data_IF_610039361450
#
_entry.id   IF_610039361450
#
_cell.length_a   1.000
_cell.length_b   1.000
_cell.length_c   1.000
_cell.angle_alpha   90.00
_cell.angle_beta   90.00
_cell.angle_gamma   90.00
#
_symmetry.space_group_name_H-M   'P 1'
#
loop_
_entity.id
_entity.type
_entity.pdbx_description
1 polymer ?
#
# COMPACT_ATOMS: atom_id res chain seq x y z
N UNK A 1 1.38 21.22 32.22
CA UNK A 1 0.77 22.03 31.60
C UNK A 1 -0.82 20.40 31.61
N UNK A 2 -1.56 20.45 32.80
CA UNK A 2 -2.54 19.71 31.94
C UNK A 2 -4.18 20.17 32.10
N UNK A 3 -4.67 19.51 31.90
CA UNK A 3 -6.55 20.20 32.50
C UNK A 3 -6.83 19.28 33.20
N UNK A 4 -7.12 19.96 34.15
CA UNK A 4 -8.21 19.58 35.27
C UNK A 4 -9.48 19.37 35.31
N UNK A 5 -10.40 18.39 35.57
CA UNK A 5 -11.76 18.77 35.66
C UNK A 5 -12.38 18.83 37.06
N UNK A 6 -13.26 19.38 37.65
CA UNK A 6 -14.10 19.50 39.27
C UNK A 6 -15.08 18.96 38.86
N UNK A 7 -15.81 17.77 39.87
CA UNK A 7 -16.60 16.90 39.80
C UNK A 7 -17.55 17.92 40.95
N UNK A 8 -19.01 17.07 41.02
CA UNK A 8 -19.92 17.80 41.65
C UNK A 8 -19.57 17.75 43.17
N UNK A 9 -18.57 17.00 43.48
CA UNK A 9 -17.98 16.75 44.99
C UNK A 9 -16.88 17.70 45.32
N UNK A 10 -16.36 18.33 44.29
CA UNK A 10 -15.43 19.17 44.57
C UNK A 10 -13.91 18.95 44.27
N UNK A 11 -13.64 17.39 44.08
CA UNK A 11 -12.98 16.56 44.02
C UNK A 11 -12.19 17.19 42.36
N UNK A 12 -10.91 17.47 41.61
CA UNK A 12 -10.40 17.54 41.15
C UNK A 12 -9.50 16.27 40.14
N UNK A 13 -10.01 16.12 39.10
CA UNK A 13 -9.62 14.77 38.02
C UNK A 13 -8.40 15.07 37.55
N UNK A 14 -7.53 14.40 37.45
CA UNK A 14 -6.02 14.35 36.70
C UNK A 14 -6.13 13.57 35.59
N UNK A 15 -6.94 13.83 34.34
CA UNK A 15 -5.88 12.69 33.54
C UNK A 15 -4.28 12.71 32.22
N UNK A 16 -3.39 11.89 32.47
CA UNK A 16 -2.17 11.87 31.94
C UNK A 16 -2.17 12.25 30.97
N UNK A 17 -3.38 11.23 29.80
CA UNK A 17 -3.48 11.73 28.53
C UNK A 17 -3.79 13.50 28.37
N UNK A 18 -4.53 13.78 29.16
CA UNK A 18 -4.83 15.59 28.68
C UNK A 18 -3.47 16.54 29.41
N UNK A 19 -2.57 15.92 29.64
CA UNK A 19 -1.08 16.69 30.10
C UNK A 19 -0.32 16.61 28.81
N UNK A 20 0.90 18.07 29.15
CA UNK A 20 2.13 17.68 28.18
C UNK A 20 2.97 18.25 28.65
N UNK A 21 4.35 18.01 29.17
CA UNK A 21 5.44 18.17 29.87
C UNK A 21 6.64 18.89 29.20
N UNK A 22 7.52 19.53 29.03
CA UNK A 22 8.40 20.48 28.72
C UNK A 22 9.91 20.57 29.34
N UNK A 23 10.99 19.96 28.93
CA UNK A 23 12.02 20.00 29.86
C UNK A 23 12.13 21.70 29.41
N UNK A 24 12.62 23.14 29.82
CA UNK A 24 12.85 24.35 29.92
C UNK A 24 14.07 24.43 30.21
N UNK A 25 15.51 24.42 29.66
CA UNK A 25 16.67 25.15 29.60
C UNK A 25 16.54 26.85 30.01
N UNK A 26 17.39 27.91 30.82
CA UNK A 26 17.82 28.89 30.28
C UNK A 26 16.76 30.20 30.95
N UNK A 27 16.89 31.27 30.76
CA UNK A 27 15.36 32.36 30.87
C UNK A 27 14.60 32.44 29.22
N UNK A 28 15.05 31.50 28.21
CA UNK A 28 13.87 31.82 27.26
C UNK A 28 12.07 31.21 27.04
N UNK A 29 11.55 32.08 26.83
CA UNK A 29 9.99 31.44 26.55
C UNK A 29 10.18 30.31 25.75
N UNK A 30 9.48 28.80 25.73
CA UNK A 30 8.78 27.97 25.54
C UNK A 30 7.67 27.71 25.23
N UNK A 31 7.35 27.36 24.24
CA UNK A 31 5.65 27.06 23.42
C UNK A 31 5.25 25.79 24.45
N UNK A 32 4.43 25.26 24.61
CA UNK A 32 3.82 24.36 25.08
C UNK A 32 2.29 24.49 24.30
N UNK A 33 1.80 23.39 23.83
CA UNK A 33 1.00 22.74 22.87
C UNK A 33 0.77 21.64 23.10
N UNK A 34 -0.84 21.21 22.90
CA UNK A 34 -1.32 20.01 23.29
C UNK A 34 -2.92 20.25 22.68
N UNK A 35 -3.16 19.27 21.93
CA UNK A 35 -4.46 18.99 21.29
C UNK A 35 -5.36 17.77 22.04
N UNK A 36 -6.21 18.04 22.72
CA UNK A 36 -6.74 16.85 23.00
C UNK A 36 -8.43 16.39 22.40
N UNK A 37 -9.05 15.11 22.91
CA UNK A 37 -10.22 15.15 22.89
C UNK A 37 -10.73 15.52 24.55
N UNK A 38 -11.48 16.38 24.39
CA UNK A 38 -12.21 16.54 25.44
C UNK A 38 -13.91 15.99 25.34
N UNK A 39 -14.22 15.55 26.51
CA UNK A 39 -15.76 14.93 26.74
C UNK A 39 -16.05 15.18 28.43
N UNK A 40 -16.71 16.12 28.78
CA UNK A 40 -16.90 16.55 29.75
C UNK A 40 -18.34 15.03 30.42
N UNK A 41 -17.60 14.78 31.64
CA UNK A 41 -18.34 14.10 32.62
C UNK A 41 -19.29 14.35 32.86
N UNK A 42 -20.64 13.82 33.25
CA UNK A 42 -21.93 13.97 33.38
C UNK A 42 -21.86 14.95 34.95
N UNK A 43 -21.17 14.57 36.09
CA UNK A 43 -21.31 15.44 37.09
C UNK A 43 -19.73 16.33 37.10
N UNK A 44 -19.27 16.84 35.57
CA UNK A 44 -18.39 18.15 36.19
C UNK A 44 -19.13 19.15 35.98
N UNK A 45 -18.61 20.05 36.90
CA UNK A 45 -18.51 21.48 36.61
C UNK A 45 -18.02 22.72 36.26
N UNK A 46 -16.55 22.45 36.60
CA UNK A 46 -15.45 23.48 35.94
C UNK A 46 -14.28 22.57 35.20
N UNK A 47 -13.76 23.13 33.95
CA UNK A 47 -12.72 22.98 33.75
C UNK A 47 -11.28 23.88 34.13
N UNK A 48 -10.50 23.30 34.13
CA UNK A 48 -8.81 24.03 34.77
C UNK A 48 -7.74 23.99 33.89
N UNK A 49 -7.00 24.54 33.41
CA UNK A 49 -6.36 24.49 32.32
C UNK A 49 -4.62 24.86 33.57
N UNK A 50 -4.05 23.96 34.58
CA UNK A 50 -2.79 23.96 35.21
C UNK A 50 -1.39 23.65 34.53
N UNK A 51 -0.73 25.06 35.33
CA UNK A 51 0.56 24.64 34.60
C UNK A 51 1.47 24.89 35.93
N UNK A 52 2.55 24.38 36.45
CA UNK A 52 2.94 23.45 37.34
C UNK A 52 4.55 23.73 36.87
N UNK A 53 5.40 23.88 37.88
CA UNK A 53 6.90 23.53 37.81
C UNK A 53 7.37 22.41 38.44
N UNK A 54 8.51 21.56 38.32
CA UNK A 54 8.86 20.44 39.34
C UNK A 54 10.24 20.90 40.06
N UNK A 55 10.61 21.78 39.37
CA UNK A 55 11.75 22.48 39.97
C UNK A 55 11.87 23.54 41.03
N UNK A 56 10.59 23.97 41.86
CA UNK A 56 10.79 24.80 42.26
C UNK A 56 10.93 26.11 42.49
N UNK A 57 11.60 25.76 40.76
CA UNK A 57 11.95 27.80 40.42
C UNK A 57 10.48 28.81 39.71
N UNK A 58 10.77 29.90 39.96
CA UNK A 58 9.39 30.67 39.65
C UNK A 58 9.37 30.56 38.02
N UNK A 59 7.86 29.92 38.18
CA UNK A 59 7.78 30.30 36.21
C UNK A 59 6.75 31.41 36.04
N UNK A 60 7.18 31.53 34.38
CA UNK A 60 6.23 32.78 34.31
C UNK A 60 5.70 32.74 33.45
N UNK A 61 4.36 32.44 33.08
CA UNK A 61 3.01 32.08 31.85
C UNK A 61 2.67 33.57 31.11
N UNK A 62 2.92 33.32 30.05
CA UNK A 62 2.74 34.22 28.84
C UNK A 62 1.53 33.64 27.57
N UNK A 63 0.23 34.47 27.31
CA UNK A 63 -0.51 33.83 26.69
C UNK A 63 -1.00 32.59 26.80
N UNK A 64 -1.87 32.24 27.35
CA UNK A 64 -3.02 30.78 27.89
C UNK A 64 -3.82 31.66 27.05
N UNK A 65 -4.06 30.39 25.43
CA UNK A 65 -5.37 29.93 24.89
C UNK A 65 -5.39 29.13 24.91
N UNK A 66 -6.70 28.40 25.02
CA UNK A 66 -7.39 27.44 24.99
C UNK A 66 -8.83 27.57 23.60
N UNK A 67 -8.42 26.96 22.74
CA UNK A 67 -9.38 26.90 21.47
C UNK A 67 -10.00 25.63 21.31
N UNK A 68 -11.93 25.43 20.55
CA UNK A 68 -11.92 24.28 20.25
C UNK A 68 -11.22 24.13 19.07
N UNK A 69 -10.85 23.17 19.03
CA UNK A 69 -9.84 22.32 17.72
C UNK A 69 -11.33 22.10 16.49
N UNK A 70 -11.22 23.02 15.69
CA UNK A 70 -12.13 22.65 14.67
C UNK A 70 -11.61 21.27 14.03
N UNK A 71 -12.30 20.17 14.06
CA UNK A 71 -12.31 18.56 13.97
C UNK A 71 -11.95 18.48 12.18
N UNK A 72 -10.54 18.84 12.26
CA UNK A 72 -10.39 18.11 10.37
C UNK A 72 -11.11 17.58 9.48
N UNK A 73 -11.50 17.95 8.75
CA UNK A 73 -12.56 17.37 7.86
C UNK A 73 -12.19 15.63 7.94
N UNK A 74 -13.32 15.45 8.14
CA UNK A 74 -12.76 13.71 7.59
C UNK A 74 -11.93 13.30 6.69
N UNK A 75 -10.53 12.94 6.74
CA UNK A 75 -10.04 12.69 6.19
C UNK A 75 -10.00 12.02 4.81
N UNK A 76 -10.81 11.63 3.74
CA UNK A 76 -11.56 10.86 2.92
C UNK A 76 -10.41 9.80 2.51
N UNK A 77 -10.05 8.48 2.90
CA UNK A 77 -9.36 8.02 2.73
C UNK A 77 -8.37 8.23 0.95
N UNK A 78 -7.22 7.95 1.32
CA UNK A 78 -6.61 7.86 -0.43
C UNK A 78 -7.24 6.88 -1.25
N UNK A 79 -7.55 7.50 -2.88
CA UNK A 79 -8.03 6.33 -3.27
C UNK A 79 -7.20 5.05 -3.53
N UNK A 80 -7.35 4.35 -3.61
CA UNK A 80 -7.01 3.04 -3.57
C UNK A 80 -5.73 2.71 -5.05
N UNK A 81 -4.34 2.36 -4.68
CA UNK A 81 -3.76 2.76 -5.15
C UNK A 81 -3.88 1.65 -6.53
N UNK A 82 -3.64 2.05 -7.54
CA UNK A 82 -3.95 1.30 -9.11
C UNK A 82 -2.91 1.32 -10.12
N UNK A 83 -2.16 0.13 -10.22
CA UNK A 83 -1.03 -0.29 -10.76
C UNK A 83 -1.82 -1.26 -12.73
N UNK A 84 -1.63 -0.26 -13.29
CA UNK A 84 -2.68 -0.91 -15.01
C UNK A 84 -1.59 -0.96 -15.71
N UNK A 85 -1.60 -2.33 -16.95
CA UNK A 85 -1.07 -2.09 -18.00
C UNK A 85 -1.98 -2.64 -19.14
N UNK A 86 -2.54 -1.97 -20.38
CA UNK A 86 -3.03 -2.55 -21.11
C UNK A 86 -2.43 -2.38 -22.60
N UNK A 87 -1.28 -2.30 -21.79
CA UNK A 87 -0.14 -2.12 -23.71
C UNK A 87 -0.87 -1.20 -24.82
N UNK A 88 -1.80 -0.59 -24.72
CA UNK A 88 -2.09 0.76 -26.17
C UNK A 88 -1.54 1.32 -26.76
N UNK A 89 -0.36 1.95 -25.28
CA UNK A 89 0.58 2.46 -25.55
C UNK A 89 2.40 1.78 -25.97
N UNK A 90 2.23 0.65 -26.18
CA UNK A 90 3.40 -0.02 -26.23
C UNK A 90 3.39 -1.30 -24.78
N UNK A 91 4.93 -1.80 -24.49
CA UNK A 91 4.96 -3.18 -23.51
C UNK A 91 5.37 -1.91 -22.21
N UNK A 92 5.47 -0.93 -22.27
CA UNK A 92 5.24 -0.48 -20.76
C UNK A 92 6.56 -0.96 -19.65
N UNK A 93 7.90 -0.79 -20.24
CA UNK A 93 8.83 -1.71 -19.40
C UNK A 93 8.82 -3.04 -18.86
N UNK A 94 8.01 -3.97 -19.72
CA UNK A 94 8.07 -5.64 -19.48
C UNK A 94 9.06 -6.07 -20.33
N UNK A 95 9.21 -7.15 -20.05
CA UNK A 95 10.44 -7.76 -20.50
C UNK A 95 10.20 -9.43 -21.01
N UNK A 96 11.15 -9.67 -21.49
CA UNK A 96 10.78 -11.46 -21.40
C UNK A 96 11.56 -12.15 -20.52
N UNK A 97 10.89 -13.31 -19.74
CA UNK A 97 11.93 -14.28 -18.95
C UNK A 97 11.96 -15.58 -19.78
N UNK A 98 12.92 -15.47 -20.38
CA UNK A 98 14.03 -16.36 -21.33
C UNK A 98 13.08 -16.36 -22.29
N UNK A 99 12.45 -15.37 -22.99
CA UNK A 99 11.28 -15.06 -23.94
C UNK A 99 11.97 -13.76 -24.58
N UNK A 100 11.24 -13.60 -25.93
CA UNK A 100 11.48 -11.89 -26.16
C UNK A 100 10.07 -11.31 -25.87
N UNK A 101 9.81 -10.35 -26.21
CA UNK A 101 8.54 -9.56 -26.02
C UNK A 101 8.65 -8.62 -27.10
N UNK A 102 7.11 -8.26 -27.89
CA UNK A 102 6.23 -7.21 -28.24
C UNK A 102 5.50 -6.66 -27.99
N UNK A 103 4.62 -5.70 -28.74
CA UNK A 103 3.47 -5.65 -28.80
C UNK A 103 2.76 -6.27 -30.06
N UNK A 104 1.85 -6.67 -29.90
CA UNK A 104 1.00 -7.24 -31.02
C UNK A 104 -0.42 -6.98 -30.84
N UNK A 105 -1.27 -7.51 -32.35
CA UNK A 105 -2.29 -6.66 -32.24
C UNK A 105 -3.83 -8.35 -31.94
N UNK A 106 -3.17 -9.15 -31.31
CA UNK A 106 -3.69 -9.87 -30.86
C UNK A 106 -4.00 -10.06 -29.31
N UNK A 107 -5.24 -9.16 -29.01
CA UNK A 107 -5.92 -8.37 -27.47
C UNK A 107 -6.73 -9.02 -27.37
N UNK A 108 -7.07 -9.11 -26.01
CA UNK A 108 -8.37 -9.19 -25.22
C UNK A 108 -9.08 -8.71 -25.26
N UNK A 109 -8.74 -7.04 -25.11
CA UNK A 109 -9.57 -5.28 -25.21
C UNK A 109 -8.66 -4.81 -25.65
N UNK A 110 -9.67 -3.58 -26.65
CA UNK A 110 -8.56 -2.66 -27.43
C UNK A 110 -8.32 -2.83 -28.23
N UNK A 111 -6.76 -2.49 -28.78
CA UNK A 111 -6.07 -2.75 -30.15
C UNK A 111 -5.11 -3.66 -29.83
N UNK A 112 -3.79 -3.35 -28.72
CA UNK A 112 -2.64 -3.81 -28.38
C UNK A 112 -2.65 -4.75 -27.29
N UNK A 113 -2.12 -5.90 -27.39
CA UNK A 113 -1.40 -6.99 -25.93
C UNK A 113 0.28 -7.01 -26.04
N UNK A 114 0.80 -7.66 -25.14
CA UNK A 114 1.68 -7.83 -24.91
C UNK A 114 1.93 -9.45 -25.44
N UNK A 115 2.81 -9.89 -26.23
CA UNK A 115 3.48 -10.86 -26.60
C UNK A 115 4.78 -11.03 -26.26
N UNK A 116 4.84 -12.52 -25.64
CA UNK A 116 5.53 -13.26 -24.94
C UNK A 116 6.17 -14.12 -26.33
N UNK A 117 7.48 -14.11 -27.10
CA UNK A 117 7.39 -15.16 -28.85
C UNK A 117 9.01 -15.62 -27.70
N UNK A 118 9.44 -16.42 -29.24
CA UNK A 118 10.65 -17.46 -29.10
C UNK A 118 11.27 -17.59 -27.34
N UNK A 119 9.98 -18.23 -26.61
CA UNK A 119 9.83 -18.82 -25.65
C UNK A 119 10.73 -20.38 -25.41
N UNK A 120 11.90 -20.27 -24.79
CA UNK A 120 13.26 -21.32 -24.72
C UNK A 120 12.69 -22.63 -23.99
N UNK A 121 11.70 -22.50 -22.73
CA UNK A 121 11.06 -23.57 -22.37
C UNK A 121 10.02 -23.46 -21.59
N UNK A 122 9.23 -24.28 -20.42
CA UNK A 122 8.67 -24.08 -19.51
C UNK A 122 8.68 -23.28 -18.89
N UNK A 123 7.63 -22.80 -18.39
CA UNK A 123 7.79 -21.41 -17.43
C UNK A 123 8.60 -20.20 -17.53
N UNK A 124 8.39 -20.01 -18.75
CA UNK A 124 8.78 -18.26 -19.81
C UNK A 124 7.66 -17.66 -19.79
N UNK A 125 8.19 -16.92 -20.52
CA UNK A 125 6.65 -15.26 -20.23
C UNK A 125 7.15 -13.87 -20.49
N UNK A 126 7.06 -13.32 -19.55
CA UNK A 126 7.63 -11.86 -19.29
C UNK A 126 7.07 -11.57 -17.79
N UNK A 127 7.85 -10.56 -17.65
CA UNK A 127 7.89 -9.43 -16.62
C UNK A 127 8.08 -8.16 -16.42
N UNK A 128 8.04 -7.60 -15.28
CA UNK A 128 7.95 -6.05 -15.29
C UNK A 128 8.34 -5.36 -13.34
N UNK A 129 9.00 -4.88 -13.71
CA UNK A 129 9.33 -4.25 -12.29
C UNK A 129 8.49 -3.52 -11.39
N UNK A 130 7.91 -3.37 -10.37
CA UNK A 130 7.08 -3.01 -9.43
C UNK A 130 7.33 -1.65 -8.63
N UNK A 131 9.00 -2.14 -8.62
CA UNK A 131 9.66 -1.42 -7.32
C UNK A 131 9.44 -0.09 -7.19
N UNK A 132 9.10 0.52 -5.98
CA UNK A 132 8.65 1.84 -6.24
C UNK A 132 7.15 2.15 -6.16
N UNK A 133 6.50 1.10 -6.89
CA UNK A 133 4.68 1.00 -6.77
C UNK A 133 3.95 0.39 -6.33
N UNK A 134 4.63 -0.52 -5.25
CA UNK A 134 3.57 -1.41 -3.97
C UNK A 134 4.49 -0.61 -2.88
N UNK A 135 3.43 -0.93 -1.58
CA UNK A 135 3.58 -0.63 -0.15
C UNK A 135 3.77 -1.64 0.45
N UNK A 136 4.27 -1.77 1.52
CA UNK A 136 4.46 -3.15 2.05
C UNK A 136 3.84 -2.98 3.09
N UNK A 137 3.13 -4.17 3.44
CA UNK A 137 2.40 -4.55 4.26
C UNK A 137 0.63 -4.52 3.94
N UNK A 138 0.29 -3.91 2.58
CA UNK A 138 -1.01 -4.07 1.93
C UNK A 138 -0.96 -5.13 1.04
N UNK A 139 -2.72 -5.25 0.85
CA UNK A 139 -3.10 -6.20 -0.05
C UNK A 139 -3.37 -5.58 -1.01
N UNK A 140 -2.78 -6.76 -2.33
CA UNK A 140 -3.15 -6.69 -3.84
C UNK A 140 -3.80 -7.53 -4.48
N UNK A 141 -4.60 -7.28 -4.78
CA UNK A 141 -5.56 -7.43 -5.61
C UNK A 141 -5.59 -7.77 -7.07
N UNK A 142 -5.11 -9.11 -7.70
CA UNK A 142 -4.82 -9.32 -9.15
C UNK A 142 -5.41 -9.56 -10.29
N UNK A 143 -5.32 -8.95 -11.16
CA UNK A 143 -5.84 -10.18 -12.82
C UNK A 143 -5.28 -9.31 -13.86
N UNK A 144 -5.19 -10.20 -14.89
CA UNK A 144 -4.45 -10.24 -16.02
C UNK A 144 -5.08 -10.89 -16.88
N UNK A 145 -5.83 -10.99 -18.55
CA UNK A 145 -5.93 -11.71 -19.62
C UNK A 145 -4.71 -12.44 -19.98
N UNK A 146 -4.53 -13.58 -20.64
CA UNK A 146 -3.73 -14.37 -20.82
C UNK A 146 -4.44 -15.28 -22.18
N UNK A 147 -3.32 -15.21 -22.85
CA UNK A 147 -3.63 -16.46 -23.82
C UNK A 147 -2.64 -17.37 -24.35
N UNK A 148 -2.94 -18.20 -24.87
CA UNK A 148 -1.62 -19.27 -24.87
C UNK A 148 -2.45 -19.78 -26.16
N UNK A 149 -0.90 -19.38 -27.41
CA UNK A 149 -0.50 -20.31 -28.42
C UNK A 149 -2.23 -19.74 -29.94
N UNK A 150 -2.02 -20.01 -30.74
CA UNK A 150 -2.92 -19.63 -31.69
C UNK A 150 -4.35 -20.80 -32.23
N UNK A 151 -4.11 -21.61 -31.37
CA UNK A 151 -5.46 -22.42 -31.53
C UNK A 151 -4.90 -23.81 -31.73
N UNK A 152 -4.02 -23.94 -32.16
CA UNK A 152 -3.27 -25.32 -32.70
C UNK A 152 -2.94 -26.25 -31.80
N UNK A 153 -2.90 -26.67 -30.27
CA UNK A 153 -2.46 -27.37 -29.50
C UNK A 153 -3.03 -27.61 -28.37
N UNK A 154 -2.47 -28.49 -26.84
CA UNK A 154 -3.40 -28.34 -26.01
C UNK A 154 -3.25 -26.92 -25.05
N UNK A 155 -3.83 -27.65 -24.12
CA UNK A 155 -4.17 -26.44 -22.57
C UNK A 155 -2.62 -26.27 -22.22
N UNK A 156 -2.37 -24.99 -21.72
CA UNK A 156 -1.34 -24.58 -20.71
C UNK A 156 -1.34 -24.51 -19.18
N UNK A 157 -0.50 -24.53 -18.36
CA UNK A 157 -0.76 -23.86 -17.13
C UNK A 157 0.11 -22.63 -17.22
N UNK A 158 -0.88 -21.54 -16.89
CA UNK A 158 -0.29 -20.07 -16.71
C UNK A 158 -0.67 -19.63 -15.04
N UNK A 159 0.45 -19.13 -15.10
CA UNK A 159 0.39 -18.78 -13.54
C UNK A 159 1.29 -17.43 -13.15
N UNK A 160 0.65 -16.85 -12.43
CA UNK A 160 1.72 -15.52 -12.08
C UNK A 160 2.32 -15.00 -10.84
N UNK A 161 3.33 -14.63 -10.51
CA UNK A 161 3.90 -14.62 -9.34
C UNK A 161 4.57 -13.12 -9.05
N UNK A 162 4.75 -12.58 -7.79
CA UNK A 162 5.40 -11.60 -7.88
C UNK A 162 6.49 -12.02 -6.78
N UNK A 163 7.54 -11.57 -7.61
CA UNK A 163 9.05 -11.83 -6.81
C UNK A 163 9.51 -10.63 -5.70
N UNK A 164 9.39 -10.99 -4.67
CA UNK A 164 9.57 -9.31 -3.88
C UNK A 164 11.31 -9.84 -2.52
N UNK A 165 12.13 -9.50 -2.16
CA UNK A 165 13.24 -8.72 -1.65
C UNK A 165 12.01 -8.22 -0.63
N UNK A 166 12.71 -8.30 0.43
CA UNK A 166 12.31 -7.06 1.60
C UNK A 166 13.73 -7.14 2.60
N UNK A 167 13.87 -6.15 2.89
CA UNK A 167 14.60 -6.00 3.99
C UNK A 167 15.20 -6.74 5.05
N UNK A 168 16.35 -7.68 5.22
CA UNK A 168 16.27 -8.94 6.06
C UNK A 168 15.49 -10.27 5.78
N UNK A 169 15.04 -10.34 4.81
CA UNK A 169 14.65 -11.26 4.13
C UNK A 169 15.30 -11.77 3.08
N UNK A 170 15.26 -13.31 2.74
CA UNK A 170 15.74 -13.72 1.30
C UNK A 170 14.70 -13.56 0.37
N UNK A 171 14.72 -13.12 -1.21
CA UNK A 171 14.03 -13.20 -2.01
C UNK A 171 12.90 -14.33 -1.78
N UNK A 172 11.37 -14.20 -2.00
CA UNK A 172 10.45 -15.35 -2.36
C UNK A 172 9.53 -14.89 -3.61
N UNK A 173 9.01 -15.54 -3.94
CA UNK A 173 7.64 -16.28 -4.88
C UNK A 173 6.16 -16.05 -4.16
N UNK A 174 5.98 -14.86 -4.48
CA UNK A 174 4.32 -14.67 -4.01
C UNK A 174 3.88 -15.22 -5.17
N UNK A 175 2.41 -16.41 -4.76
CA UNK A 175 1.80 -16.93 -6.02
C UNK A 175 0.81 -15.81 -6.11
N UNK A 176 0.54 -14.94 -7.26
CA UNK A 176 -0.72 -14.37 -7.37
C UNK A 176 -2.07 -15.18 -7.82
N UNK A 177 -1.61 -16.69 -8.75
CA UNK A 177 -2.44 -17.31 -9.45
C UNK A 177 -2.38 -18.22 -10.49
N UNK A 178 -2.86 -19.12 -10.94
CA UNK A 178 -2.91 -19.82 -11.59
C UNK A 178 -4.03 -20.60 -12.22
N UNK A 179 -4.05 -20.83 -13.61
CA UNK A 179 -5.31 -21.06 -14.44
C UNK A 179 -4.59 -21.95 -15.50
N UNK A 180 -5.32 -22.76 -15.77
CA UNK A 180 -5.05 -24.08 -17.20
C UNK A 180 -6.00 -22.96 -18.04
N UNK A 181 -5.08 -22.85 -19.42
CA UNK A 181 -5.89 -21.95 -20.52
C UNK A 181 -5.96 -23.01 -21.47
N UNK A 182 -7.20 -23.03 -22.06
CA UNK A 182 -7.47 -23.28 -23.44
C UNK A 182 -6.24 -22.97 -24.71
N UNK A 183 -5.57 -23.63 -25.74
CA UNK A 183 -4.91 -22.68 -26.47
C UNK A 183 -5.85 -21.83 -27.75
N UNK A 184 -4.96 -21.09 -27.65
CA UNK A 184 -5.90 -19.84 -28.49
C UNK A 184 -6.97 -19.18 -27.85
N UNK A 185 -7.67 -19.23 -26.75
CA UNK A 185 -8.48 -18.76 -25.84
C UNK A 185 -8.27 -17.60 -24.76
N UNK A 186 -8.81 -16.46 -24.73
CA UNK A 186 -8.41 -15.65 -23.70
C UNK A 186 -8.90 -16.34 -22.58
N UNK A 187 -8.04 -16.03 -21.33
CA UNK A 187 -8.76 -16.12 -20.30
C UNK A 187 -8.37 -15.38 -19.08
N UNK A 188 -8.94 -15.01 -18.08
CA UNK A 188 -8.71 -13.97 -16.85
C UNK A 188 -8.04 -14.79 -16.09
N UNK A 189 -6.83 -14.63 -15.53
CA UNK A 189 -6.04 -14.90 -14.45
C UNK A 189 -5.94 -13.94 -13.16
N UNK A 190 -6.41 -14.44 -12.08
CA UNK A 190 -6.66 -13.47 -10.73
C UNK A 190 -6.18 -14.16 -9.77
N UNK A 191 -6.16 -13.49 -8.48
CA UNK A 191 -5.68 -13.65 -7.19
C UNK A 191 -5.59 -11.97 -6.66
N UNK A 192 -4.69 -12.68 -5.60
CA UNK A 192 -4.47 -11.73 -4.32
C UNK A 192 -3.15 -11.96 -3.83
N UNK A 193 -2.64 -10.78 -2.93
CA UNK A 193 -0.81 -11.08 -2.09
C UNK A 193 -1.23 -10.08 -1.50
N UNK A 194 -0.71 -10.36 -0.06
CA UNK A 194 -0.47 -10.06 1.62
C UNK A 194 1.20 -9.31 0.81
N UNK A 195 1.59 -8.33 0.88
CA UNK A 195 2.91 -8.40 1.16
C UNK A 195 3.08 -7.77 2.67
N UNK A 196 4.68 -8.11 2.95
CA UNK A 196 5.18 -8.34 4.03
C UNK A 196 5.49 -7.10 4.63
N UNK A 197 5.43 -6.57 6.00
CA UNK A 197 5.99 -5.50 6.39
C UNK A 197 7.34 -4.84 6.37
N UNK A 198 7.97 -4.11 6.16
CA UNK A 198 9.26 -3.53 5.79
C UNK A 198 9.68 -2.91 3.87
N UNK A 199 10.71 -2.66 4.28
CA UNK A 199 10.94 -1.37 3.34
C UNK A 199 11.34 -2.83 1.49
N UNK A 200 10.56 -2.70 0.37
CA UNK A 200 11.07 -3.53 -0.09
C UNK A 200 12.27 -3.00 -1.31
N UNK A 201 13.08 -4.33 -1.04
CA UNK A 201 14.20 -3.70 -1.76
C UNK A 201 14.07 -4.32 -3.76
N UNK A 202 12.92 -4.85 -3.76
CA UNK A 202 12.98 -5.48 -5.48
C UNK A 202 11.68 -6.45 -5.41
N UNK A 203 11.11 -6.00 -6.34
CA UNK A 203 9.27 -6.20 -6.43
C UNK A 203 9.26 -6.66 -8.22
N UNK A 204 9.29 -8.06 -8.65
CA UNK A 204 9.00 -8.22 -10.13
C UNK A 204 7.41 -8.99 -9.92
N UNK A 205 6.90 -7.99 -11.23
CA UNK A 205 5.70 -9.36 -11.33
C UNK A 205 6.28 -10.10 -12.55
N UNK A 206 5.71 -11.56 -12.46
CA UNK A 206 6.16 -12.47 -13.35
C UNK A 206 4.62 -13.08 -14.08
N UNK A 207 4.31 -12.80 -15.29
CA UNK A 207 3.52 -13.83 -16.33
C UNK A 207 4.23 -14.81 -16.85
N UNK A 208 3.59 -16.07 -16.50
CA UNK A 208 4.82 -17.29 -16.83
C UNK A 208 3.24 -18.27 -17.32
N UNK A 209 3.92 -19.30 -18.32
CA UNK A 209 3.15 -20.48 -19.04
C UNK A 209 3.93 -21.75 -18.75
N UNK A 210 3.67 -23.10 -18.88
CA UNK A 210 4.09 -23.87 -18.61
C UNK A 210 4.35 -24.44 -20.39
N UNK A 211 3.80 -24.32 -21.00
CA UNK A 211 4.00 -24.79 -22.38
C UNK A 211 5.06 -23.23 -22.84
N UNK A 212 6.14 -24.09 -23.57
CA UNK A 212 7.19 -23.44 -24.06
C UNK A 212 7.56 -23.33 -25.80
N UNK A 213 6.54 -24.12 -26.13
CA UNK A 213 6.63 -24.04 -28.05
C UNK A 213 5.65 -23.03 -28.82
N UNK A 214 4.83 -22.01 -27.67
CA UNK A 214 3.91 -21.41 -28.08
C UNK A 214 4.12 -19.45 -27.64
N UNK A 215 4.00 -18.92 -28.57
CA UNK A 215 3.12 -17.38 -27.86
C UNK A 215 2.54 -17.28 -27.06
N UNK A 216 3.10 -16.43 -25.64
CA UNK A 216 1.96 -16.52 -24.91
C UNK A 216 1.54 -14.52 -24.71
N UNK A 217 0.14 -14.38 -24.51
CA UNK A 217 -0.03 -13.20 -24.90
C UNK A 217 -0.91 -12.50 -23.48
N UNK A 218 -0.57 -11.46 -23.12
CA UNK A 218 -1.18 -10.81 -21.90
C UNK A 218 -1.49 -9.64 -22.32
N UNK A 219 -3.17 -9.14 -21.19
CA UNK A 219 -3.54 -7.81 -21.57
C UNK A 219 -3.95 -7.48 -20.65
N UNK A 220 -4.61 -6.09 -20.32
CA UNK A 220 -5.54 -6.14 -19.15
C UNK A 220 -4.77 -6.44 -17.60
N UNK A 221 -3.18 -6.04 -17.75
CA UNK A 221 -2.89 -6.62 -16.15
C UNK A 221 -2.92 -5.48 -14.98
N UNK A 222 -3.76 -5.95 -13.78
CA UNK A 222 -4.37 -4.94 -12.86
C UNK A 222 -3.66 -5.12 -11.36
N UNK A 223 -2.96 -4.29 -10.74
CA UNK A 223 -2.80 -4.47 -8.96
C UNK A 223 -3.72 -3.05 -8.38
N UNK A 224 -4.74 -3.98 -7.64
CA UNK A 224 -5.60 -2.79 -7.23
C UNK A 224 -5.09 -3.20 -5.52
N UNK A 225 -5.03 -2.36 -4.97
CA UNK A 225 -4.78 -1.93 -3.81
C UNK A 225 -5.82 -2.56 -2.83
N UNK A 226 -6.31 -2.96 -1.90
CA UNK A 226 -7.47 -3.23 -0.98
C UNK A 226 -7.06 -2.14 0.58
#
# INVERSE_FOLDING_TARGET
MALLSERADGALAYNPAQSVELSVSGNEFSRLEKTFDYRPAADQRNLYVAVWSDSGASLLVDEMNLQEAQAAPPSVPPAPKRIAYDFESGIGGWSGVHASTRATRVASAGRLALEAYQRRYAGTGASTSLLGNLEAGRTYAFSADVRVGDGRGSQAMTYAYLYLESQGRPGEYLPLGYKVVENGRWASLRGQVQLPKGPIKRAELMILSGNQQESMFIDNVQLLQK
#
